data_IF_918376025017
#
_entry.id   IF_918376025017
#
_cell.length_a   1.000
_cell.length_b   1.000
_cell.length_c   1.000
_cell.angle_alpha   90.00
_cell.angle_beta   90.00
_cell.angle_gamma   90.00
#
_symmetry.space_group_name_H-M   'P 1'
#
loop_
_entity.id
_entity.type
_entity.pdbx_description
1 polymer ?
#
# COMPACT_ATOMS: atom_id res chain seq x y z
N UNK A 1 -68.68 1.60 -19.02
CA UNK A 1 -67.71 1.14 -17.22
C UNK A 1 -66.46 1.26 -17.48
N UNK A 2 -65.66 0.73 -18.69
CA UNK A 2 -64.46 0.90 -18.35
C UNK A 2 -63.42 2.52 -18.58
N UNK A 3 -65.07 3.35 -18.87
CA UNK A 3 -63.76 4.44 -19.20
C UNK A 3 -63.19 5.41 -17.87
N UNK A 4 -64.16 4.72 -16.73
CA UNK A 4 -63.98 5.75 -15.50
C UNK A 4 -62.39 4.87 -15.21
N UNK A 5 -62.16 3.37 -15.14
CA UNK A 5 -60.61 2.98 -14.74
C UNK A 5 -59.81 3.68 -15.37
N UNK A 6 -59.94 4.07 -16.73
CA UNK A 6 -58.56 4.40 -17.34
C UNK A 6 -57.93 5.84 -16.86
N UNK A 7 -59.03 6.90 -16.29
CA UNK A 7 -58.80 8.20 -15.99
C UNK A 7 -58.01 8.35 -14.28
N UNK A 8 -58.55 7.06 -13.69
CA UNK A 8 -58.15 7.08 -12.14
C UNK A 8 -56.73 6.53 -12.50
N UNK A 9 -56.38 5.41 -13.14
CA UNK A 9 -54.99 4.85 -13.24
C UNK A 9 -53.95 5.83 -13.88
N UNK A 10 -54.49 6.82 -14.90
CA UNK A 10 -54.01 7.90 -15.34
C UNK A 10 -53.65 8.92 -14.58
N UNK A 11 -54.59 9.31 -13.54
CA UNK A 11 -54.30 10.62 -12.41
C UNK A 11 -52.97 9.71 -11.65
N UNK A 12 -53.34 8.49 -10.91
CA UNK A 12 -52.67 7.69 -10.21
C UNK A 12 -51.50 7.65 -10.79
N UNK A 13 -50.94 7.60 -11.84
CA UNK A 13 -49.49 7.71 -12.35
C UNK A 13 -49.22 8.83 -12.08
N UNK A 14 -50.08 9.69 -12.76
CA UNK A 14 -49.70 11.74 -12.54
C UNK A 14 -49.38 11.68 -11.41
N UNK A 15 -50.15 11.82 -10.12
CA UNK A 15 -49.59 11.68 -9.01
C UNK A 15 -48.22 11.49 -8.14
N UNK A 16 -48.11 9.65 -8.61
CA UNK A 16 -46.68 9.30 -8.13
C UNK A 16 -45.99 9.42 -8.98
N UNK A 17 -45.72 10.24 -10.20
CA UNK A 17 -44.51 11.26 -11.10
C UNK A 17 -44.44 12.61 -10.38
N UNK A 18 -45.99 13.20 -10.05
CA UNK A 18 -45.76 14.69 -9.39
C UNK A 18 -44.94 14.15 -7.93
N UNK A 19 -45.21 13.46 -7.14
CA UNK A 19 -44.41 12.89 -6.09
C UNK A 19 -42.77 12.60 -6.02
N UNK A 20 -42.68 11.93 -6.96
CA UNK A 20 -41.32 11.52 -7.20
C UNK A 20 -40.46 12.82 -8.06
N UNK A 21 -41.23 13.87 -8.48
CA UNK A 21 -40.85 15.08 -8.87
C UNK A 21 -40.47 16.01 -7.70
N UNK A 22 -41.34 15.98 -7.03
CA UNK A 22 -41.24 17.07 -5.59
C UNK A 22 -40.35 16.19 -4.77
N UNK A 23 -40.46 15.39 -4.33
CA UNK A 23 -39.20 14.46 -3.79
C UNK A 23 -38.02 14.51 -4.17
N UNK A 24 -37.44 14.79 -5.01
CA UNK A 24 -36.30 15.16 -6.27
C UNK A 24 -35.94 16.28 -6.18
N UNK A 25 -37.09 17.15 -5.87
CA UNK A 25 -37.22 18.65 -5.35
C UNK A 25 -36.25 18.66 -3.89
N UNK A 26 -37.17 18.34 -3.38
CA UNK A 26 -37.05 18.17 -1.84
C UNK A 26 -35.09 18.23 -1.19
N UNK A 27 -34.57 16.90 -2.15
CA UNK A 27 -33.43 17.01 -2.28
C UNK A 27 -32.36 17.40 -3.21
N UNK A 28 -33.24 18.67 -3.74
CA UNK A 28 -32.29 19.88 -3.79
C UNK A 28 -31.28 20.74 -2.64
N UNK A 29 -32.52 20.29 -1.65
CA UNK A 29 -31.88 21.15 -0.24
C UNK A 29 -30.68 20.29 0.16
N UNK A 30 -30.15 19.41 -0.36
CA UNK A 30 -29.20 18.77 0.01
C UNK A 30 -27.83 19.99 0.11
N UNK A 31 -27.99 21.35 -0.99
CA UNK A 31 -27.04 21.89 -1.08
C UNK A 31 -27.18 22.63 0.65
N UNK A 32 -27.92 22.98 0.81
CA UNK A 32 -27.95 23.36 2.16
C UNK A 32 -27.43 22.47 3.68
N UNK A 33 -27.49 21.58 3.00
CA UNK A 33 -26.35 20.80 3.84
C UNK A 33 -25.03 20.94 3.93
N UNK A 34 -24.58 20.88 2.23
CA UNK A 34 -22.94 21.29 1.98
C UNK A 34 -22.63 22.84 2.26
N UNK A 35 -24.12 23.99 2.32
CA UNK A 35 -23.80 24.94 2.89
C UNK A 35 -23.51 25.27 4.54
N UNK A 36 -24.18 24.25 5.02
CA UNK A 36 -24.11 24.16 6.76
C UNK A 36 -22.45 23.52 6.64
N UNK A 37 -22.11 22.24 6.07
CA UNK A 37 -20.74 22.20 6.30
C UNK A 37 -19.78 23.45 6.14
N UNK A 38 -20.05 23.80 5.16
CA UNK A 38 -19.11 25.16 4.91
C UNK A 38 -19.52 26.13 6.19
N UNK A 39 -20.74 26.32 6.48
CA UNK A 39 -21.02 27.10 7.75
C UNK A 39 -20.34 27.14 8.50
N UNK A 40 -20.40 25.55 9.51
CA UNK A 40 -20.19 25.07 10.45
C UNK A 40 -18.15 24.72 10.74
N UNK A 41 -17.72 24.89 9.34
CA UNK A 41 -15.99 24.75 9.43
C UNK A 41 -15.58 25.59 9.78
N UNK A 42 -14.80 25.49 11.03
CA UNK A 42 -14.19 26.96 11.75
C UNK A 42 -12.81 27.68 10.97
N UNK A 43 -12.50 26.72 9.73
CA UNK A 43 -11.51 27.06 8.85
C UNK A 43 -12.40 28.31 7.85
N UNK A 44 -13.25 28.46 7.37
CA UNK A 44 -14.29 29.34 7.15
C UNK A 44 -14.51 30.17 7.88
N UNK A 45 -15.09 30.29 9.03
CA UNK A 45 -15.29 31.40 10.32
C UNK A 45 -14.36 32.17 10.45
N UNK A 46 -13.01 31.64 10.68
CA UNK A 46 -11.75 32.20 11.13
C UNK A 46 -11.58 33.19 10.52
N UNK A 47 -11.14 34.40 11.29
CA UNK A 47 -10.82 36.18 10.85
C UNK A 47 -9.27 35.50 10.09
N UNK A 48 -8.16 35.06 10.99
CA UNK A 48 -7.39 34.23 10.18
C UNK A 48 -7.25 33.98 8.75
N UNK A 49 -7.79 32.96 8.52
CA UNK A 49 -8.11 32.34 7.17
C UNK A 49 -8.44 33.22 6.14
N UNK A 50 -9.46 34.21 6.29
CA UNK A 50 -10.22 35.43 5.45
C UNK A 50 -9.03 36.11 5.26
N UNK A 51 -8.59 36.56 6.43
CA UNK A 51 -7.42 38.02 5.84
C UNK A 51 -5.93 37.41 4.87
N UNK A 52 -5.68 36.08 5.66
CA UNK A 52 -4.31 35.31 4.46
C UNK A 52 -4.81 34.59 3.35
N UNK A 53 -6.10 34.65 2.81
CA UNK A 53 -7.04 34.12 1.63
C UNK A 53 -6.86 35.40 1.00
N UNK A 54 -7.55 36.76 1.55
CA UNK A 54 -7.53 37.86 0.72
C UNK A 54 -6.25 38.35 0.61
N UNK A 55 -5.19 38.62 0.84
CA UNK A 55 -3.49 38.73 0.90
C UNK A 55 -3.07 37.94 -0.29
N UNK A 56 -3.95 36.48 -0.82
CA UNK A 56 -3.32 35.28 -1.69
C UNK A 56 -4.18 35.50 -2.85
N UNK A 57 -4.77 36.67 -3.08
CA UNK A 57 -6.33 36.52 -3.76
C UNK A 57 -6.68 35.37 -4.59
N UNK A 58 -6.97 34.55 -2.93
CA UNK A 58 -7.51 33.20 -3.39
C UNK A 58 -8.99 33.24 -2.62
N UNK A 59 -10.06 32.88 -3.98
CA UNK A 59 -11.49 32.65 -3.76
C UNK A 59 -11.59 31.70 -2.79
N UNK A 60 -12.63 31.77 -1.73
CA UNK A 60 -12.89 30.90 -0.76
C UNK A 60 -14.62 30.02 -1.31
N UNK A 61 -13.75 29.32 -2.14
CA UNK A 61 -14.94 28.55 -2.82
C UNK A 61 -15.23 27.21 -2.22
N UNK A 62 -16.44 26.19 -2.21
CA UNK A 62 -16.58 25.45 -1.87
C UNK A 62 -15.46 23.80 -2.41
N UNK A 63 -15.10 24.23 -3.51
CA UNK A 63 -14.00 23.00 -4.31
C UNK A 63 -12.54 22.88 -3.07
N UNK A 64 -12.43 24.45 -2.59
CA UNK A 64 -11.05 25.11 -1.91
C UNK A 64 -11.45 24.24 -0.35
N UNK A 65 -12.62 24.22 0.57
CA UNK A 65 -12.24 23.67 1.40
C UNK A 65 -13.13 22.33 1.57
N UNK A 66 -13.18 21.96 0.69
CA UNK A 66 -13.49 20.30 0.40
C UNK A 66 -12.07 20.13 0.90
N UNK A 67 -10.92 20.41 -0.25
CA UNK A 67 -9.79 20.17 -0.39
C UNK A 67 -9.14 20.24 0.64
N UNK A 68 -9.25 21.32 1.62
CA UNK A 68 -8.39 21.27 2.53
C UNK A 68 -8.88 20.74 3.92
N UNK A 69 -10.39 20.26 4.09
CA UNK A 69 -11.01 19.18 4.94
C UNK A 69 -10.49 17.83 4.50
N UNK A 70 -10.24 17.44 3.35
CA UNK A 70 -10.25 16.23 2.82
C UNK A 70 -8.50 15.67 3.36
N UNK A 71 -7.52 16.94 3.28
CA UNK A 71 -6.19 17.33 3.37
C UNK A 71 -5.84 16.81 4.82
N UNK A 72 -6.82 17.65 5.70
CA UNK A 72 -6.47 17.40 7.37
C UNK A 72 -7.11 16.33 8.40
N UNK A 73 -8.31 15.90 8.17
CA UNK A 73 -8.81 14.84 8.35
C UNK A 73 -9.34 13.86 7.62
N UNK A 74 -8.76 13.03 6.15
CA UNK A 74 -9.34 12.31 5.32
C UNK A 74 -10.41 11.58 5.35
N UNK A 75 -10.13 10.40 6.52
CA UNK A 75 -10.71 9.52 6.92
C UNK A 75 -12.32 9.57 7.69
N UNK A 76 -12.57 10.77 8.58
CA UNK A 76 -13.72 11.47 8.98
C UNK A 76 -14.27 12.02 7.74
N UNK A 77 -14.07 12.52 7.23
CA UNK A 77 -14.35 13.55 5.76
C UNK A 77 -15.04 12.26 5.04
N UNK A 78 -14.59 11.60 4.73
CA UNK A 78 -15.27 10.80 3.51
C UNK A 78 -15.91 9.44 4.37
N UNK A 79 -15.58 9.56 5.97
CA UNK A 79 -16.95 8.59 6.13
C UNK A 79 -18.02 9.00 6.40
N UNK A 80 -18.28 10.29 7.12
CA UNK A 80 -19.37 11.17 7.00
C UNK A 80 -20.27 11.50 5.27
N UNK A 81 -19.24 11.77 4.34
CA UNK A 81 -20.00 11.18 3.10
C UNK A 81 -20.68 9.99 2.36
N UNK A 82 -20.04 8.90 3.28
CA UNK A 82 -20.33 7.93 2.83
C UNK A 82 -21.83 7.90 3.08
N UNK A 83 -21.65 7.42 4.78
CA UNK A 83 -22.76 7.63 5.48
C UNK A 83 -23.77 8.39 4.95
N UNK A 84 -23.65 9.77 4.65
CA UNK A 84 -24.69 10.57 4.07
C UNK A 84 -25.53 10.38 2.69
N UNK A 85 -24.25 9.74 1.71
CA UNK A 85 -24.81 9.46 0.47
C UNK A 85 -25.42 8.05 0.29
N UNK A 86 -25.38 7.23 1.13
CA UNK A 86 -26.03 5.57 1.52
C UNK A 86 -27.42 6.32 2.44
N UNK A 87 -27.46 7.15 3.03
CA UNK A 87 -28.63 7.52 3.92
C UNK A 87 -29.81 8.04 2.61
N UNK A 88 -28.80 8.80 1.17
CA UNK A 88 -29.50 10.01 0.86
C UNK A 88 -30.21 8.61 -0.41
N UNK A 89 -29.05 7.91 -1.20
CA UNK A 89 -29.82 6.53 -2.23
C UNK A 89 -30.08 5.68 -2.11
N UNK A 90 -30.66 5.55 -0.95
CA UNK A 90 -31.49 4.48 0.44
C UNK A 90 -32.71 5.09 -0.12
N UNK A 91 -33.01 6.15 0.42
CA UNK A 91 -34.25 7.33 0.89
C UNK A 91 -34.63 7.32 -0.86
N UNK A 92 -33.64 7.64 -1.98
CA UNK A 92 -34.60 7.89 -3.38
C UNK A 92 -34.83 6.40 -4.01
N UNK A 93 -33.79 4.82 -3.86
CA UNK A 93 -33.98 4.09 -4.14
C UNK A 93 -35.63 2.79 -3.36
N UNK A 94 -35.87 3.44 -2.02
CA UNK A 94 -36.97 3.41 -1.67
C UNK A 94 -38.02 4.10 -2.49
N UNK A 95 -38.03 5.28 -2.70
CA UNK A 95 -38.94 5.81 -3.53
C UNK A 95 -39.29 5.46 -4.84
N UNK A 96 -38.08 5.36 -5.69
CA UNK A 96 -38.66 5.01 -7.09
C UNK A 96 -39.08 3.01 -6.94
N UNK A 97 -38.63 2.36 -5.69
CA UNK A 97 -39.42 1.11 -5.46
C UNK A 97 -40.89 0.60 -5.51
N UNK A 98 -41.32 2.00 -4.71
CA UNK A 98 -42.56 2.45 -3.79
C UNK A 98 -43.85 1.41 -4.61
N UNK A 99 -43.64 1.94 -6.29
CA UNK A 99 -44.83 1.48 -6.71
C UNK A 99 -44.88 0.04 -7.28
N UNK A 100 -43.51 -0.31 -6.82
CA UNK A 100 -43.70 -2.38 -7.43
C UNK A 100 -44.26 -3.13 -6.59
N UNK A 101 -44.26 -2.65 -5.45
CA UNK A 101 -44.71 -3.29 -3.61
C UNK A 101 -43.56 -4.39 -3.64
N UNK A 102 -42.68 -4.37 -4.01
CA UNK A 102 -41.53 -5.73 -3.64
C UNK A 102 -40.95 -5.74 -2.43
N UNK A 103 -40.17 -6.14 -1.43
CA UNK A 103 -39.85 -6.32 -0.87
C UNK A 103 -37.82 -5.35 -0.70
N UNK A 104 -37.64 -4.72 -2.00
CA UNK A 104 -36.92 -3.37 -1.87
C UNK A 104 -37.74 -2.27 -1.36
N UNK A 105 -39.09 -2.51 -1.10
CA UNK A 105 -39.18 -0.83 -0.63
C UNK A 105 -39.21 -0.84 0.16
N UNK A 106 -38.72 -1.40 1.19
CA UNK A 106 -37.92 -1.35 2.81
C UNK A 106 -36.71 -0.74 2.69
N UNK A 107 -36.76 0.68 3.49
CA UNK A 107 -35.39 1.32 3.82
C UNK A 107 -34.57 0.56 4.28
N UNK A 108 -34.74 -0.66 5.23
CA UNK A 108 -33.39 -1.27 5.57
C UNK A 108 -32.89 -2.69 4.18
N UNK A 109 -33.51 -2.94 3.72
CA UNK A 109 -33.40 -3.61 2.40
C UNK A 109 -32.74 -2.73 1.45
N UNK A 110 -33.18 -1.59 1.10
CA UNK A 110 -32.98 -0.50 -0.05
C UNK A 110 -31.17 0.14 0.64
N UNK A 111 -30.98 0.02 2.14
CA UNK A 111 -29.78 0.74 2.29
C UNK A 111 -29.08 -0.92 2.16
N UNK A 112 -29.39 -1.89 2.75
CA UNK A 112 -28.77 -3.07 2.47
C UNK A 112 -27.75 -3.19 1.05
N UNK A 113 -28.45 -2.73 0.20
CA UNK A 113 -28.84 -2.52 -1.60
C UNK A 113 -27.68 -1.73 -2.07
N UNK A 114 -28.14 -0.59 -1.17
CA UNK A 114 -26.80 0.78 -1.84
C UNK A 114 -25.52 0.12 -1.04
N UNK A 115 -25.61 -0.08 -0.14
CA UNK A 115 -24.11 0.02 0.60
C UNK A 115 -23.47 -1.51 -0.32
N UNK A 116 -24.14 -2.56 -0.59
CA UNK A 116 -23.49 -3.79 -0.95
C UNK A 116 -22.91 -2.59 -2.99
N UNK A 117 -23.90 -2.29 -3.25
CA UNK A 117 -23.50 -1.54 -4.65
C UNK A 117 -22.10 -0.94 -4.61
N UNK A 118 -22.63 0.03 -3.77
CA UNK A 118 -21.28 1.16 -3.62
C UNK A 118 -19.81 0.79 -3.18
N UNK A 119 -19.78 -0.76 -2.47
CA UNK A 119 -18.57 -1.66 -1.91
C UNK A 119 -18.10 -2.42 -3.78
N UNK A 120 -19.13 -2.18 -4.77
CA UNK A 120 -19.08 -2.89 -5.50
C UNK A 120 -19.30 -4.40 -5.35
N UNK A 121 -20.31 -5.35 -4.76
CA UNK A 121 -19.88 -6.39 -3.88
C UNK A 121 -20.81 -7.30 -5.05
N UNK A 122 -22.24 -6.57 -4.90
CA UNK A 122 -23.49 -7.06 -5.75
C UNK A 122 -23.74 -8.22 -5.67
N UNK A 123 -24.36 -8.75 -4.40
CA UNK A 123 -24.43 -9.81 -4.06
C UNK A 123 -26.28 -10.67 -5.46
N UNK A 124 -26.36 -10.00 -5.31
CA UNK A 124 -27.99 -10.32 -6.49
C UNK A 124 -28.87 -11.08 -5.80
N UNK A 125 -29.38 -10.88 -4.34
CA UNK A 125 -29.90 -10.94 -3.80
C UNK A 125 -31.52 -10.31 -3.56
N UNK A 126 -30.96 -9.16 -3.63
CA UNK A 126 -32.05 -7.94 -4.06
C UNK A 126 -31.75 -6.92 -5.07
N UNK A 127 -32.62 -6.68 -6.10
CA UNK A 127 -32.17 -5.94 -7.37
C UNK A 127 -33.41 -5.49 -7.70
N UNK A 128 -33.25 -3.60 -8.07
CA UNK A 128 -33.90 -2.98 -8.45
C UNK A 128 -34.58 -3.40 -9.83
N UNK A 129 -36.24 -3.33 -9.99
CA UNK A 129 -36.77 -3.58 -10.89
C UNK A 129 -37.19 -2.88 -11.58
N UNK A 130 -37.56 -1.29 -11.05
CA UNK A 130 -37.89 -0.02 -11.74
C UNK A 130 -36.62 0.34 -12.64
N UNK A 131 -36.98 1.32 -13.53
CA UNK A 131 -35.85 2.37 -14.77
C UNK A 131 -35.20 3.21 -13.66
N UNK A 132 -35.97 3.92 -12.89
CA UNK A 132 -35.58 4.81 -11.50
C UNK A 132 -34.58 4.06 -10.57
N UNK A 133 -34.84 3.12 -9.84
CA UNK A 133 -34.26 1.98 -9.05
C UNK A 133 -32.73 1.86 -9.87
N UNK A 134 -32.75 1.19 -11.39
CA UNK A 134 -31.35 0.96 -11.92
C UNK A 134 -30.70 2.11 -11.74
N UNK A 135 -31.39 3.38 -12.07
CA UNK A 135 -30.19 4.60 -12.62
C UNK A 135 -29.37 4.62 -11.18
N UNK A 136 -30.69 5.02 -10.18
CA UNK A 136 -29.80 4.95 -8.57
C UNK A 136 -28.89 4.13 -8.23
N UNK A 137 -28.76 2.72 -8.91
CA UNK A 137 -27.35 2.23 -8.79
C UNK A 137 -26.50 2.12 -9.56
N UNK A 138 -26.66 2.51 -10.77
CA UNK A 138 -25.60 2.86 -11.49
C UNK A 138 -24.79 3.96 -11.13
N UNK A 139 -25.70 4.74 -10.48
CA UNK A 139 -24.74 6.47 -10.06
C UNK A 139 -23.73 6.08 -8.51
N UNK A 140 -24.69 4.80 -7.55
CA UNK A 140 -24.14 4.60 -6.89
C UNK A 140 -22.57 3.77 -7.33
N UNK A 141 -22.74 2.93 -7.81
CA UNK A 141 -21.54 2.26 -8.69
C UNK A 141 -20.76 2.93 -8.79
N UNK A 142 -20.73 4.33 -9.85
CA UNK A 142 -19.73 4.93 -9.93
C UNK A 142 -19.15 6.26 -9.08
N UNK A 143 -19.88 6.41 -8.00
CA UNK A 143 -19.71 7.07 -6.89
C UNK A 143 -18.74 6.38 -6.05
N UNK A 144 -19.39 4.50 -5.78
CA UNK A 144 -18.59 3.86 -5.05
C UNK A 144 -16.86 3.91 -5.26
N UNK A 145 -16.57 3.93 -6.91
CA UNK A 145 -15.54 3.43 -7.37
C UNK A 145 -14.25 4.68 -7.39
N UNK A 146 -15.03 5.94 -7.16
CA UNK A 146 -14.40 7.17 -7.07
C UNK A 146 -14.38 7.32 -5.48
N UNK A 147 -15.26 7.10 -5.02
CA UNK A 147 -14.47 7.04 -3.45
C UNK A 147 -13.50 6.09 -2.76
N UNK A 148 -13.63 4.81 -3.55
CA UNK A 148 -12.52 4.33 -3.46
C UNK A 148 -11.23 4.04 -3.74
N UNK A 149 -10.95 4.96 -5.05
CA UNK A 149 -9.73 5.62 -5.51
C UNK A 149 -9.44 6.24 -4.78
N UNK A 150 -9.92 7.43 -3.93
CA UNK A 150 -9.82 8.23 -3.32
C UNK A 150 -9.10 7.72 -1.87
N UNK A 151 -9.77 7.11 -0.80
CA UNK A 151 -9.43 6.09 -0.09
C UNK A 151 -8.12 5.64 -0.46
N UNK A 152 -7.64 4.99 -1.47
CA UNK A 152 -6.54 4.66 -1.82
C UNK A 152 -5.38 5.07 -1.86
N UNK A 153 -5.52 6.77 -2.48
CA UNK A 153 -4.76 7.75 -2.00
C UNK A 153 -4.46 8.53 -0.64
N UNK A 154 -5.19 8.23 0.09
CA UNK A 154 -5.31 8.70 1.16
C UNK A 154 -4.43 7.12 2.13
N UNK A 155 -4.75 6.22 1.86
CA UNK A 155 -4.36 5.53 2.50
C UNK A 155 -2.65 5.20 2.50
N UNK A 156 -2.72 5.18 0.65
CA UNK A 156 -0.99 5.31 0.52
C UNK A 156 -0.49 6.70 1.26
N UNK A 157 -0.70 8.14 0.96
CA UNK A 157 -0.10 8.95 1.78
C UNK A 157 -0.05 8.27 3.06
N UNK A 158 -0.95 7.93 3.79
CA UNK A 158 -1.04 7.44 5.48
C UNK A 158 0.18 6.71 5.83
N UNK A 159 0.50 5.56 5.03
CA UNK A 159 1.65 4.18 4.86
C UNK A 159 2.73 4.84 4.36
N UNK A 160 3.16 6.09 3.99
CA UNK A 160 4.67 6.43 3.32
C UNK A 160 5.15 6.56 4.29
N UNK A 161 6.47 5.91 4.58
CA UNK A 161 7.45 6.13 5.69
C UNK A 161 7.49 7.23 5.58
N UNK A 162 7.94 8.43 6.83
CA UNK A 162 8.58 9.50 7.17
C UNK A 162 9.51 10.12 6.69
N UNK A 163 10.75 10.33 6.52
CA UNK A 163 11.99 10.80 5.95
C UNK A 163 12.90 9.96 6.94
N UNK A 164 12.68 10.37 7.99
CA UNK A 164 13.47 10.08 9.49
C UNK A 164 13.00 8.11 9.58
N UNK A 165 12.18 7.59 9.32
CA UNK A 165 11.28 6.25 9.45
C UNK A 165 12.52 5.33 8.19
N UNK A 166 12.03 6.27 7.14
CA UNK A 166 12.91 5.62 5.90
C UNK A 166 14.47 5.82 5.98
N UNK A 167 15.23 6.76 6.59
CA UNK A 167 16.81 6.87 6.93
C UNK A 167 16.43 5.72 8.25
N UNK A 168 15.21 5.44 8.87
CA UNK A 168 16.42 4.41 9.33
C UNK A 168 16.58 3.13 9.17
N UNK A 169 15.16 2.58 8.33
CA UNK A 169 14.67 1.67 7.30
C UNK A 169 15.72 1.17 6.68
N UNK A 170 16.54 2.12 5.70
CA UNK A 170 17.75 1.99 5.38
C UNK A 170 19.11 1.79 5.86
N UNK A 171 19.29 2.63 6.51
CA UNK A 171 20.09 2.54 7.94
C UNK A 171 20.33 0.93 8.05
N UNK A 172 19.41 0.41 8.94
CA UNK A 172 19.24 -0.93 9.37
C UNK A 172 18.94 -2.26 8.23
N UNK A 173 18.83 -1.92 6.90
CA UNK A 173 19.21 -2.69 5.61
C UNK A 173 20.37 -3.03 5.61
N UNK A 174 21.46 -2.11 5.30
CA UNK A 174 22.81 -1.63 4.92
C UNK A 174 23.62 -2.91 6.00
N UNK A 175 23.26 -2.43 7.25
CA UNK A 175 23.70 -3.90 8.57
C UNK A 175 23.37 -4.96 8.24
N UNK A 176 22.43 -5.48 7.30
CA UNK A 176 21.61 -6.92 7.22
C UNK A 176 22.38 -7.34 5.92
N UNK A 177 22.63 -6.11 5.53
CA UNK A 177 23.53 -6.52 3.51
C UNK A 177 24.93 -6.68 4.27
N UNK A 178 25.46 -5.82 4.63
CA UNK A 178 26.80 -5.86 4.84
C UNK A 178 27.58 -7.55 5.89
N UNK A 179 26.03 -8.11 6.88
CA UNK A 179 26.52 -9.41 7.57
C UNK A 179 26.38 -10.25 6.48
N UNK A 180 25.45 -10.41 6.05
CA UNK A 180 25.18 -11.35 4.90
C UNK A 180 26.33 -11.68 3.52
N UNK A 181 27.01 -10.18 3.51
CA UNK A 181 28.05 -10.24 2.45
C UNK A 181 29.30 -10.71 3.19
N UNK A 182 30.01 -10.40 4.05
CA UNK A 182 30.65 -11.20 4.79
C UNK A 182 30.51 -11.88 5.40
N UNK A 183 29.58 -12.98 5.49
CA UNK A 183 29.45 -14.39 5.58
C UNK A 183 29.62 -15.22 4.66
N UNK A 184 29.41 -15.04 3.36
CA UNK A 184 29.35 -14.94 1.99
C UNK A 184 30.83 -15.28 1.78
N UNK A 185 31.32 -13.87 1.89
CA UNK A 185 32.99 -13.88 1.67
C UNK A 185 33.90 -14.78 2.63
N UNK A 186 33.35 -14.83 3.74
CA UNK A 186 34.18 -16.17 4.36
C UNK A 186 33.77 -17.46 3.89
N UNK A 187 32.74 -17.67 3.40
CA UNK A 187 32.48 -18.79 3.02
C UNK A 187 33.65 -19.31 1.89
N UNK A 188 32.98 -17.84 0.57
CA UNK A 188 34.05 -18.21 -0.91
C UNK A 188 35.47 -18.40 -0.05
N UNK A 189 35.89 -17.34 0.73
CA UNK A 189 37.47 -17.75 0.97
C UNK A 189 37.70 -19.17 1.64
N UNK A 190 37.05 -19.96 2.55
CA UNK A 190 37.11 -21.25 3.23
C UNK A 190 37.10 -21.89 1.90
N UNK A 191 36.66 -22.30 0.80
CA UNK A 191 36.37 -22.67 0.06
C UNK A 191 37.25 -22.24 -1.39
N UNK A 192 38.36 -21.36 -1.07
CA UNK A 192 39.06 -21.03 -2.11
C UNK A 192 40.35 -21.83 -1.42
N UNK A 193 40.66 -21.72 -0.24
CA UNK A 193 41.09 -22.08 0.46
C UNK A 193 41.51 -23.79 0.45
N UNK A 194 40.34 -24.41 0.42
CA UNK A 194 40.43 -26.05 0.30
C UNK A 194 40.56 -26.36 -0.68
N UNK A 195 40.25 -25.43 -2.43
CA UNK A 195 40.84 -25.71 -3.54
C UNK A 195 42.16 -25.48 -3.51
N UNK A 196 42.38 -24.78 -3.02
CA UNK A 196 44.72 -24.40 -3.24
C UNK A 196 44.84 -25.36 -2.78
N UNK A 197 44.73 -25.89 -1.30
CA UNK A 197 45.24 -27.33 -0.90
C UNK A 197 45.39 -27.88 -1.14
N UNK A 198 43.91 -28.44 -1.85
CA UNK A 198 43.94 -29.76 -2.84
C UNK A 198 44.90 -29.45 -3.99
N UNK A 199 45.19 -28.70 -4.43
CA UNK A 199 45.70 -28.43 -5.68
C UNK A 199 47.62 -28.35 -4.91
N UNK A 200 47.47 -28.01 -4.39
CA UNK A 200 49.15 -27.48 -4.11
C UNK A 200 49.52 -29.24 -3.57
N UNK A 201 48.44 -30.21 -3.04
CA UNK A 201 49.10 -31.69 -2.97
C UNK A 201 48.97 -32.73 -4.22
N UNK A 202 47.96 -32.10 -4.63
CA UNK A 202 47.89 -32.92 -6.00
C UNK A 202 48.97 -32.28 -6.91
N UNK A 203 49.80 -31.26 -7.03
CA UNK A 203 51.01 -31.15 -7.45
C UNK A 203 52.27 -31.97 -6.69
N UNK A 204 52.12 -31.67 -5.37
CA UNK A 204 53.47 -32.73 -4.53
C UNK A 204 53.10 -34.32 -4.32
N UNK A 205 52.67 -34.64 -5.32
CA UNK A 205 52.13 -36.64 -5.58
C UNK A 205 52.53 -37.16 -4.66
N UNK A 206 52.16 -36.76 -3.78
CA UNK A 206 51.20 -37.27 -1.94
C UNK A 206 50.18 -38.06 -1.77
N UNK A 207 49.64 -38.87 -2.98
CA UNK A 207 48.52 -39.59 -2.80
C UNK A 207 48.06 -40.58 -1.83
N UNK A 208 47.91 -39.94 -0.54
CA UNK A 208 47.60 -40.56 0.39
C UNK A 208 46.42 -39.63 1.36
N UNK A 209 45.47 -41.13 1.44
CA UNK A 209 43.90 -40.15 1.92
C UNK A 209 43.66 -39.71 2.88
N UNK A 210 43.46 -38.63 2.83
CA UNK A 210 42.59 -38.06 4.27
C UNK A 210 40.68 -37.92 3.70
N UNK A 211 40.16 -38.23 4.82
CA UNK A 211 38.54 -37.45 4.56
C UNK A 211 38.33 -36.29 4.77
N UNK A 212 38.07 -35.34 3.73
CA UNK A 212 37.40 -33.80 3.64
C UNK A 212 36.46 -34.01 4.72
N UNK A 213 37.23 -32.86 5.88
CA UNK A 213 36.00 -32.50 6.94
C UNK A 213 35.22 -31.89 6.19
N UNK A 214 34.54 -31.82 5.52
CA UNK A 214 33.54 -30.91 4.92
C UNK A 214 33.03 -29.67 6.03
N UNK A 215 32.80 -28.61 5.50
CA UNK A 215 32.77 -27.47 6.00
C UNK A 215 31.12 -27.14 6.14
N UNK A 216 30.69 -28.06 6.13
CA UNK A 216 29.19 -27.76 6.12
C UNK A 216 28.41 -28.26 7.45
N UNK A 217 29.05 -27.99 8.51
CA UNK A 217 28.38 -28.41 9.58
C UNK A 217 28.69 -27.68 10.88
N UNK A 218 29.35 -26.10 10.21
CA UNK A 218 29.90 -25.19 11.37
C UNK A 218 28.95 -23.93 11.38
N UNK A 219 27.83 -24.10 12.63
CA UNK A 219 27.31 -22.54 13.13
C UNK A 219 28.55 -21.54 13.32
N UNK A 220 27.98 -20.36 12.38
CA UNK A 220 28.92 -19.28 12.61
C UNK A 220 28.75 -18.54 14.01
N UNK A 221 28.19 -18.75 15.15
CA UNK A 221 28.33 -18.38 16.15
C UNK A 221 29.37 -19.14 17.50
N UNK A 222 29.91 -20.17 16.49
CA UNK A 222 30.96 -20.74 18.19
C UNK A 222 32.51 -20.59 17.77
N UNK A 223 32.62 -19.88 16.87
CA UNK A 223 34.07 -19.79 16.37
C UNK A 223 34.31 -18.40 17.54
N UNK A 224 34.84 -19.33 18.40
CA UNK A 224 35.65 -18.45 20.12
C UNK A 224 36.91 -18.86 18.91
N UNK A 225 37.69 -17.90 19.66
CA UNK A 225 39.46 -17.75 19.04
C UNK A 225 40.19 -18.78 19.38
N UNK A 226 39.88 -19.44 20.82
CA UNK A 226 40.20 -20.86 20.51
C UNK A 226 40.37 -21.77 19.57
N UNK A 227 39.35 -21.99 18.48
CA UNK A 227 39.27 -22.81 17.59
C UNK A 227 39.94 -22.73 16.70
N UNK A 228 40.61 -21.47 15.89
CA UNK A 228 41.40 -20.83 15.25
C UNK A 228 42.47 -21.31 15.75
N UNK A 229 42.97 -21.39 16.99
CA UNK A 229 44.41 -21.65 17.70
C UNK A 229 44.61 -22.83 17.37
N UNK A 230 43.46 -23.74 17.90
CA UNK A 230 44.07 -25.31 17.66
C UNK A 230 44.11 -26.02 16.19
N UNK A 231 43.62 -25.44 15.38
CA UNK A 231 43.75 -25.50 14.08
C UNK A 231 44.68 -25.25 13.44
N UNK A 232 45.68 -23.99 14.03
CA UNK A 232 47.02 -23.67 13.49
C UNK A 232 48.24 -24.19 13.89
N UNK A 233 47.48 -24.61 15.16
CA UNK A 233 49.03 -25.29 15.80
C UNK A 233 48.73 -26.83 15.55
N UNK A 234 47.86 -27.81 15.30
CA UNK A 234 48.29 -29.10 15.46
C UNK A 234 48.28 -29.66 13.75
N UNK A 235 48.33 -28.79 12.83
CA UNK A 235 48.13 -29.11 11.54
C UNK A 235 50.04 -28.55 10.91
N UNK A 236 49.84 -27.21 11.36
CA UNK A 236 51.12 -26.69 10.57
C UNK A 236 52.41 -26.70 11.07
N UNK A 237 52.54 -27.97 12.35
CA UNK A 237 53.61 -27.90 13.04
C UNK A 237 54.62 -28.44 12.68
N UNK A 238 54.64 -29.69 11.59
CA UNK A 238 55.68 -30.16 11.09
C UNK A 238 56.38 -29.78 9.79
N UNK A 239 55.92 -28.21 9.68
CA UNK A 239 56.64 -27.77 7.73
C UNK A 239 57.36 -26.74 8.15
N UNK A 240 58.86 -27.18 8.85
CA UNK A 240 59.90 -26.41 8.91
C UNK A 240 60.71 -26.21 6.97
N UNK A 241 59.65 -26.68 6.01
CA UNK A 241 59.86 -26.30 4.75
C UNK A 241 59.12 -26.00 3.61
N UNK A 242 58.22 -25.15 3.97
CA UNK A 242 57.65 -23.99 3.65
C UNK A 242 57.53 -22.94 3.92
N UNK A 243 58.32 -22.45 4.42
CA UNK A 243 59.02 -20.98 4.60
C UNK A 243 59.54 -20.32 3.74
N UNK A 244 60.28 -21.47 2.76
CA UNK A 244 61.03 -21.00 1.58
C UNK A 244 59.67 -20.58 0.36
N UNK A 245 58.52 -21.16 0.61
CA UNK A 245 57.90 -21.21 -0.90
C UNK A 245 56.32 -20.00 -0.22
N UNK A 246 56.69 -19.57 1.38
CA UNK A 246 55.85 -18.40 1.77
C UNK A 246 56.69 -17.18 1.22
N UNK A 247 57.56 -16.97 1.28
CA UNK A 247 58.46 -15.77 0.52
C UNK A 247 58.18 -15.62 -1.30
N UNK A 248 58.13 -17.04 -2.26
CA UNK A 248 57.60 -16.92 -3.25
C UNK A 248 56.23 -16.58 -3.59
N UNK A 249 55.65 -16.58 -2.43
CA UNK A 249 53.95 -15.86 -2.56
C UNK A 249 54.12 -14.56 -2.40
N UNK A 250 54.80 -14.50 -1.11
CA UNK A 250 54.68 -12.75 -0.71
C UNK A 250 55.32 -11.93 -2.07
N UNK A 251 56.38 -12.52 -3.04
CA UNK A 251 57.08 -11.95 -4.31
C UNK A 251 56.11 -11.73 -5.48
N UNK A 252 55.32 -12.91 -5.41
CA UNK A 252 53.93 -13.05 -6.55
C UNK A 252 53.08 -11.82 -5.99
N UNK A 253 52.36 -11.60 -4.89
CA UNK A 253 51.54 -10.71 -4.74
C UNK A 253 52.11 -9.22 -4.38
N UNK A 254 53.33 -8.87 -3.71
CA UNK A 254 53.84 -7.88 -4.27
C UNK A 254 53.97 -7.28 -5.35
N UNK A 255 54.44 -7.82 -6.34
CA UNK A 255 54.66 -7.80 -7.99
C UNK A 255 53.78 -6.63 -8.98
N UNK A 256 52.36 -7.24 -7.98
CA UNK A 256 51.34 -6.81 -9.20
C UNK A 256 50.79 -4.87 -8.59
N UNK A 257 51.62 -4.74 -7.73
CA UNK A 257 51.06 -2.82 -7.44
C UNK A 257 52.51 -2.14 -7.72
N UNK A 258 53.19 -1.45 -8.83
CA UNK A 258 53.73 -0.44 -9.28
C UNK A 258 54.23 -0.36 -10.44
N UNK A 259 53.87 0.41 -11.59
CA UNK A 259 54.79 0.50 -12.82
C UNK A 259 53.85 0.75 -13.92
N UNK A 260 53.01 1.92 -14.28
CA UNK A 260 53.45 2.15 -15.80
C UNK A 260 53.35 4.18 -15.32
N UNK A 261 53.42 4.33 -16.40
CA UNK A 261 54.34 6.01 -16.40
C UNK A 261 55.80 5.81 -16.06
N UNK A 262 57.02 6.12 -16.72
CA UNK A 262 57.02 6.95 -18.24
C UNK A 262 57.95 6.75 -18.83
N UNK A 263 58.44 7.40 -20.48
CA UNK A 263 59.50 7.42 -20.70
C UNK A 263 60.61 6.67 -21.91
N UNK A 264 59.55 6.21 -23.28
CA UNK A 264 60.22 7.07 -24.34
C UNK A 264 59.31 6.46 -25.80
#
# INVERSE_FOLDING_TARGET
>A
MSTWTHDENFIFRALVDMELLLSVLMFLRLYLVHRAILLHSKVLLSASYRSIGSLNNINFTFRFVLKVLMNKHPARTLLVFILFFWLTASWMLTLCERQTQVSTGHMGTALWLIAITFLTVGYGDVAPATSCGKAVCLFTGVMGVACTAMLVAVVTKKLALNKGEKHVHFFMLDIQISKRVRAMQYFSQQSCIVKLVKFTFWNSGIREQYNVITCDTMNPNDISDNVIQNITFRYIAPVKRLETLSYSIEVLLTGTVNGHVQSK
#
